data_IF_525196975807
#
_entry.id   IF_525196975807
#
_cell.length_a   1.000
_cell.length_b   1.000
_cell.length_c   1.000
_cell.angle_alpha   90.00
_cell.angle_beta   90.00
_cell.angle_gamma   90.00
#
_symmetry.space_group_name_H-M   'P 1'
#
loop_
_entity.id
_entity.type
_entity.pdbx_description
1 polymer ?
#
# COMPACT_ATOMS: atom_id res chain seq x y z
N UNK A 1 20.63 7.68 28.47
CA UNK A 1 19.88 8.41 28.15
C UNK A 1 18.83 7.59 27.19
N UNK A 2 17.24 7.18 27.72
CA UNK A 2 16.64 7.00 27.16
C UNK A 2 15.92 7.20 26.00
N UNK A 3 16.05 6.93 24.51
CA UNK A 3 15.17 7.67 23.65
C UNK A 3 14.38 7.78 23.70
N UNK A 4 13.39 8.94 23.45
CA UNK A 4 11.93 8.69 24.00
C UNK A 4 11.64 7.77 22.84
N UNK A 5 10.56 6.87 22.49
CA UNK A 5 10.10 6.27 21.43
C UNK A 5 9.34 7.24 20.73
N UNK A 6 9.54 7.23 18.97
CA UNK A 6 8.38 7.67 17.95
C UNK A 6 7.24 7.48 17.97
N UNK A 7 6.34 8.26 17.66
CA UNK A 7 5.11 8.27 17.33
C UNK A 7 4.53 8.27 15.90
N UNK A 8 3.86 7.22 15.76
CA UNK A 8 3.64 6.45 14.35
C UNK A 8 2.20 6.95 14.33
N UNK A 9 1.13 8.13 13.43
CA UNK A 9 -0.18 7.99 12.50
C UNK A 9 0.13 7.70 11.80
N UNK A 10 -1.23 7.44 10.98
CA UNK A 10 -1.51 6.64 9.47
C UNK A 10 -2.79 7.54 8.89
N UNK A 11 -2.22 8.63 7.91
CA UNK A 11 -3.13 9.25 7.36
C UNK A 11 -3.68 8.96 6.32
N UNK A 12 -5.27 8.42 6.21
CA UNK A 12 -5.49 8.06 4.58
C UNK A 12 -6.09 8.90 3.91
N UNK A 13 -5.34 9.71 2.82
CA UNK A 13 -5.64 10.70 2.15
C UNK A 13 -6.59 10.18 0.67
N UNK A 14 -7.63 10.96 0.58
CA UNK A 14 -8.49 10.58 -0.71
C UNK A 14 -8.73 12.38 -1.66
N UNK A 15 -8.05 12.25 -2.73
CA UNK A 15 -7.84 13.48 -3.63
C UNK A 15 -9.11 13.16 -4.45
N UNK A 16 -9.44 14.22 -5.12
CA UNK A 16 -10.32 14.07 -6.36
C UNK A 16 -10.14 12.80 -7.16
N UNK A 17 -10.45 12.50 -7.90
CA UNK A 17 -10.12 11.38 -8.52
C UNK A 17 -9.55 11.69 -9.93
N UNK A 18 -9.76 12.85 -10.55
CA UNK A 18 -8.63 13.09 -11.33
C UNK A 18 -7.70 13.56 -10.62
N UNK A 19 -6.92 13.42 -9.59
CA UNK A 19 -5.76 14.29 -9.11
C UNK A 19 -5.12 13.46 -8.72
N UNK A 20 -5.40 12.28 -8.22
CA UNK A 20 -5.03 10.82 -7.31
C UNK A 20 -5.59 9.53 -7.52
N UNK A 21 -4.95 8.70 -6.77
CA UNK A 21 -5.26 7.72 -5.98
C UNK A 21 -5.45 7.86 -4.69
N UNK A 22 -6.03 6.60 -3.83
CA UNK A 22 -6.30 7.11 -2.35
C UNK A 22 -5.01 6.79 -1.82
N UNK A 23 -4.06 7.60 -1.04
CA UNK A 23 -2.98 7.18 -0.50
C UNK A 23 -3.08 7.16 1.42
N UNK A 24 -2.29 6.49 1.84
CA UNK A 24 -1.52 5.95 2.90
C UNK A 24 -0.10 7.26 3.26
N UNK A 25 -0.41 8.65 4.13
CA UNK A 25 0.90 9.25 4.72
C UNK A 25 1.13 8.64 6.10
N UNK A 26 2.32 8.01 6.21
CA UNK A 26 2.72 7.97 7.22
C UNK A 26 3.13 9.47 7.96
N UNK A 27 2.75 9.71 9.28
CA UNK A 27 2.85 10.73 10.36
C UNK A 27 3.45 10.50 11.08
N UNK A 28 5.11 10.87 11.34
CA UNK A 28 5.78 10.72 12.34
C UNK A 28 5.64 12.15 13.43
N UNK A 29 5.97 11.73 14.56
CA UNK A 29 5.85 13.10 15.47
C UNK A 29 5.06 14.01 15.59
N UNK A 30 3.40 13.97 14.74
CA UNK A 30 2.90 14.78 14.10
C UNK A 30 3.41 15.39 12.43
N UNK A 31 4.25 15.17 11.92
CA UNK A 31 5.24 15.86 11.03
C UNK A 31 4.91 14.70 9.81
N UNK A 32 4.00 14.97 8.33
CA UNK A 32 4.32 14.30 7.63
C UNK A 32 5.41 13.92 6.65
N UNK A 33 6.14 12.77 6.91
CA UNK A 33 7.01 12.10 6.47
C UNK A 33 7.79 12.31 5.05
N UNK A 34 6.36 12.11 4.33
CA UNK A 34 6.65 12.11 3.00
C UNK A 34 6.95 13.73 2.45
N UNK A 35 6.41 14.41 2.88
CA UNK A 35 6.65 15.82 2.48
C UNK A 35 7.82 16.00 3.25
N UNK A 36 8.71 15.57 4.18
CA UNK A 36 9.53 16.16 4.52
C UNK A 36 10.66 15.61 4.19
N UNK A 37 10.94 14.32 3.50
CA UNK A 37 11.86 13.37 2.97
C UNK A 37 12.04 14.27 1.93
N UNK A 38 11.10 14.82 0.65
CA UNK A 38 11.13 15.37 -0.74
C UNK A 38 10.23 16.57 -0.94
N UNK A 39 10.60 17.87 -0.72
CA UNK A 39 9.81 18.58 -0.68
C UNK A 39 9.73 19.03 -2.20
N UNK A 40 8.61 18.65 -2.65
CA UNK A 40 8.12 19.34 -4.14
C UNK A 40 8.51 20.73 -4.44
N UNK A 41 8.61 21.13 -5.79
CA UNK A 41 9.19 22.49 -6.18
C UNK A 41 8.07 23.48 -5.57
N UNK A 42 6.78 22.86 -5.40
CA UNK A 42 5.31 24.02 -5.37
C UNK A 42 4.86 23.37 -3.98
N UNK A 43 5.52 22.80 -3.11
CA UNK A 43 4.74 23.30 -1.38
C UNK A 43 4.50 21.74 -1.35
N UNK A 44 4.40 20.59 -1.98
CA UNK A 44 4.13 19.22 -1.88
C UNK A 44 5.08 18.18 -2.27
N UNK A 45 4.94 16.60 -1.61
CA UNK A 45 5.31 15.68 -2.12
C UNK A 45 5.83 15.76 -3.32
N UNK A 46 7.14 15.39 -3.67
CA UNK A 46 7.48 14.83 -4.92
C UNK A 46 6.66 13.28 -5.00
N UNK A 47 6.75 12.41 -4.08
CA UNK A 47 6.13 11.08 -3.85
C UNK A 47 4.30 11.19 -3.51
N UNK A 48 4.01 10.57 -4.04
CA UNK A 48 2.48 9.73 -3.95
C UNK A 48 2.58 8.76 -2.87
N UNK A 49 2.07 8.83 -1.82
CA UNK A 49 1.78 7.60 -0.71
C UNK A 49 1.17 6.26 -1.37
N UNK A 50 1.62 5.33 -0.97
CA UNK A 50 1.26 3.89 -1.86
C UNK A 50 -0.49 3.96 -1.09
N UNK A 51 -1.00 2.65 -2.02
CA UNK A 51 -2.46 2.80 -1.25
C UNK A 51 -3.03 1.89 -0.19
N UNK A 52 -3.87 1.98 0.76
CA UNK A 52 -4.19 1.08 1.82
C UNK A 52 -4.38 -0.37 1.47
N UNK A 53 -5.02 -0.80 0.61
CA UNK A 53 -4.81 -2.50 0.04
C UNK A 53 -3.77 -2.64 0.10
N UNK A 54 -2.18 -2.07 -0.41
CA UNK A 54 -0.96 -2.45 -0.27
C UNK A 54 -0.20 -2.38 1.32
N UNK A 55 -0.63 -1.17 1.80
CA UNK A 55 0.11 -1.24 3.05
C UNK A 55 -0.79 -1.58 4.05
N UNK A 56 -1.93 -1.75 4.56
CA UNK A 56 -2.45 -1.86 5.38
C UNK A 56 -3.21 -3.59 5.80
N UNK A 57 -3.12 -4.23 4.30
CA UNK A 57 -4.18 -5.22 3.89
C UNK A 57 -3.30 -6.55 5.22
N UNK A 58 -3.88 -7.76 5.84
CA UNK A 58 -3.66 -7.91 6.91
C UNK A 58 -2.24 -8.94 6.68
N UNK A 59 -1.44 -8.91 5.60
CA UNK A 59 -0.17 -9.61 5.55
C UNK A 59 0.61 -8.38 4.34
N UNK A 60 0.14 -7.03 4.95
CA UNK A 60 0.92 -5.35 4.41
C UNK A 60 1.76 -5.27 5.40
N UNK A 61 2.91 -4.71 4.31
CA UNK A 61 3.85 -5.02 4.81
C UNK A 61 4.33 -3.55 6.05
N UNK A 62 3.04 -3.14 6.06
CA UNK A 62 3.67 -2.44 7.39
C UNK A 62 3.62 -3.30 9.15
N UNK A 63 2.96 -4.32 8.75
CA UNK A 63 2.80 -5.36 9.77
C UNK A 63 4.41 -5.94 10.11
N UNK A 64 4.41 -5.60 10.92
CA UNK A 64 5.74 -5.48 11.52
C UNK A 64 6.43 -7.09 12.23
N UNK A 65 7.18 -7.91 11.63
CA UNK A 65 7.45 -9.10 11.98
C UNK A 65 9.32 -9.24 12.66
N UNK A 66 9.43 -10.29 13.28
CA UNK A 66 10.81 -10.33 13.91
C UNK A 66 12.25 -10.46 12.70
N UNK A 67 11.71 -10.79 11.33
CA UNK A 67 12.04 -11.23 10.21
C UNK A 67 11.56 -9.86 9.57
N UNK A 68 12.95 -8.81 9.56
CA UNK A 68 13.45 -7.89 8.71
C UNK A 68 12.54 -7.77 7.12
N UNK A 69 11.88 -7.02 6.85
CA UNK A 69 11.63 -6.94 5.53
C UNK A 69 11.09 -5.52 5.20
N UNK A 70 10.76 -5.05 3.47
CA UNK A 70 11.18 -4.11 2.71
C UNK A 70 9.31 -3.56 3.07
N UNK A 71 9.24 -2.29 2.77
CA UNK A 71 8.08 -1.75 2.93
C UNK A 71 7.85 -0.57 1.90
N UNK A 72 7.11 -0.46 0.85
CA UNK A 72 7.25 0.61 -0.19
C UNK A 72 6.29 1.49 0.33
N UNK A 73 6.64 3.06 0.93
CA UNK A 73 5.94 3.68 1.28
C UNK A 73 5.12 4.98 0.57
N UNK A 74 5.93 5.22 0.00
CA UNK A 74 6.00 6.06 -1.47
C UNK A 74 6.11 5.55 -2.79
N UNK A 75 5.96 6.34 -3.92
CA UNK A 75 6.45 6.14 -5.49
C UNK A 75 6.04 7.28 -6.12
N UNK A 76 6.77 7.70 -7.55
CA UNK A 76 6.54 8.61 -8.32
C UNK A 76 5.59 8.64 -9.20
N UNK A 77 5.00 7.70 -9.44
CA UNK A 77 3.12 8.02 -10.17
C UNK A 77 3.86 7.23 -11.42
N UNK A 78 5.53 7.39 -11.96
CA UNK A 78 5.70 7.32 -13.19
C UNK A 78 5.95 5.61 -13.69
N UNK A 79 6.04 4.59 -12.91
CA UNK A 79 6.00 3.45 -12.79
C UNK A 79 7.90 2.77 -13.10
N UNK A 80 8.51 3.86 -13.23
CA UNK A 80 9.81 3.32 -13.56
C UNK A 80 10.21 3.95 -12.10
N UNK A 81 11.00 2.59 -11.02
CA UNK A 81 11.35 3.36 -10.02
C UNK A 81 13.05 4.07 -10.14
N UNK A 82 13.48 3.09 -10.85
CA UNK A 82 15.39 3.85 -10.91
C UNK A 82 15.39 4.60 -11.73
N UNK A 83 14.25 5.46 -12.21
CA UNK A 83 14.34 7.13 -13.10
C UNK A 83 13.29 8.07 -12.46
N UNK A 84 12.39 7.53 -11.43
CA UNK A 84 11.74 8.50 -10.78
C UNK A 84 11.69 8.65 -9.65
N UNK A 85 11.88 7.04 -8.52
CA UNK A 85 11.91 7.10 -7.10
C UNK A 85 10.89 6.53 -6.65
N UNK A 86 11.51 5.66 -5.32
CA UNK A 86 10.14 5.32 -4.75
C UNK A 86 11.27 5.37 -3.17
N UNK A 87 9.74 5.68 -1.79
CA UNK A 87 10.52 5.21 -0.54
C UNK A 87 10.49 4.15 -0.41
N UNK A 88 11.83 3.36 0.30
CA UNK A 88 11.14 1.99 0.41
C UNK A 88 12.00 2.53 2.00
N UNK A 89 11.46 1.83 3.11
CA UNK A 89 12.03 0.96 4.35
C UNK A 89 12.06 -0.37 4.94
N UNK A 90 13.08 -0.59 5.79
CA UNK A 90 13.44 -1.99 6.25
C UNK A 90 12.33 -1.43 7.40
N UNK A 91 10.89 -2.88 7.61
CA UNK A 91 10.58 -2.93 9.02
C UNK A 91 10.74 -3.76 9.54
N UNK A 92 10.91 -3.89 11.15
CA UNK A 92 11.48 -4.92 11.88
C UNK A 92 10.97 -4.44 13.39
N UNK A 93 10.53 -6.10 13.81
CA UNK A 93 9.68 -6.15 15.32
C UNK A 93 11.28 -6.70 15.96
N UNK A 94 11.52 -5.82 16.91
CA UNK A 94 12.91 -5.69 17.99
C UNK A 94 12.67 -5.96 19.33
N UNK A 95 11.61 -6.71 19.96
CA UNK A 95 11.28 -7.24 21.18
C UNK A 95 9.48 -6.12 21.29
N UNK A 96 10.16 -4.93 22.10
CA UNK A 96 8.66 -4.36 22.23
C UNK A 96 8.70 -3.19 21.61
N UNK A 97 9.52 -3.07 20.61
CA UNK A 97 9.83 -1.74 19.49
C UNK A 97 9.48 -2.66 17.83
N UNK A 98 9.21 -1.51 17.52
CA UNK A 98 9.00 -1.70 15.70
C UNK A 98 9.90 -0.78 15.25
N UNK A 99 11.04 -0.94 14.15
CA UNK A 99 12.03 -0.29 13.69
C UNK A 99 12.01 -0.23 12.45
N UNK A 100 11.92 1.04 12.05
CA UNK A 100 12.22 1.78 10.58
C UNK A 100 13.68 1.90 10.47
N UNK A 101 13.96 1.66 9.67
CA UNK A 101 15.53 1.43 9.08
C UNK A 101 15.67 1.46 7.85
N UNK A 102 17.19 1.46 7.16
CA UNK A 102 17.53 1.19 6.28
C UNK A 102 16.92 1.75 4.49
N UNK A 103 16.60 3.03 4.77
CA UNK A 103 16.12 3.64 3.67
C UNK A 103 16.56 3.91 2.48
N UNK A 104 15.87 3.63 1.23
CA UNK A 104 16.64 3.29 0.19
C UNK A 104 15.47 4.18 -0.97
N UNK A 105 16.26 4.68 -1.57
CA UNK A 105 14.79 5.24 -3.12
C UNK A 105 16.19 4.66 -4.39
N UNK A 106 15.55 3.92 -5.38
CA UNK A 106 16.28 3.39 -6.21
C UNK A 106 16.93 4.58 -7.47
N UNK A 107 16.06 5.66 -7.35
CA UNK A 107 16.68 6.78 -7.78
C UNK A 107 17.49 7.75 -7.49
N UNK A 108 17.50 7.98 -5.91
CA UNK A 108 18.45 8.48 -5.06
C UNK A 108 19.19 8.01 -3.99
N UNK A 109 20.46 7.68 -4.03
CA UNK A 109 20.77 6.84 -3.16
C UNK A 109 20.75 7.99 -1.72
N UNK A 110 20.96 8.60 -2.03
CA UNK A 110 21.29 10.17 -0.48
C UNK A 110 20.17 10.19 0.02
N UNK A 111 18.97 8.88 0.39
CA UNK A 111 17.73 9.24 1.21
C UNK A 111 18.64 8.97 2.74
N UNK A 112 19.10 10.43 3.30
CA UNK A 112 19.38 10.37 4.59
C UNK A 112 18.09 10.49 5.39
N UNK A 113 17.22 9.74 5.85
CA UNK A 113 16.51 9.78 7.36
C UNK A 113 17.24 9.01 8.50
N UNK A 114 16.73 9.50 9.46
CA UNK A 114 17.30 8.98 10.62
C UNK A 114 16.43 6.97 11.03
N UNK A 115 17.33 6.27 11.48
CA UNK A 115 16.55 5.56 12.27
C UNK A 115 14.95 6.26 13.06
N UNK A 116 14.11 5.09 13.22
CA UNK A 116 12.86 5.54 13.42
C UNK A 116 12.30 4.30 14.73
N UNK A 117 12.28 4.56 15.59
CA UNK A 117 11.66 3.40 16.66
C UNK A 117 10.50 3.65 17.66
N UNK A 118 9.26 2.90 17.43
CA UNK A 118 8.35 2.56 17.99
C UNK A 118 7.98 2.17 18.86
N UNK A 119 7.07 2.28 20.31
CA UNK A 119 6.56 0.87 20.74
C UNK A 119 5.69 0.05 19.79
N UNK A 120 6.02 -1.17 19.88
CA UNK A 120 5.41 -2.42 19.55
C UNK A 120 3.77 -2.00 19.70
N UNK A 121 3.32 -1.53 20.80
CA UNK A 121 2.65 -1.25 21.24
C UNK A 121 1.35 -0.65 20.40
N UNK A 122 2.04 0.91 20.48
CA UNK A 122 1.53 2.12 19.78
C UNK A 122 1.40 1.84 18.30
N UNK A 123 2.36 1.36 17.78
CA UNK A 123 2.80 1.14 16.38
C UNK A 123 1.57 -0.02 15.84
N UNK A 124 1.51 -0.91 16.32
CA UNK A 124 0.34 -2.10 15.91
C UNK A 124 -0.60 -1.65 16.44
N UNK A 125 -1.20 -1.24 17.40
CA UNK A 125 -2.58 -0.71 17.21
C UNK A 125 -2.92 0.50 16.44
N UNK A 126 -1.76 1.49 15.46
CA UNK A 126 -2.06 2.33 14.66
C UNK A 126 -2.31 1.16 13.48
N UNK A 127 -1.28 0.61 12.88
CA UNK A 127 -1.38 -0.16 11.72
C UNK A 127 -2.95 -0.48 11.74
N UNK A 128 -3.34 -1.33 12.78
CA UNK A 128 -4.33 -2.00 12.86
C UNK A 128 -5.73 -1.18 12.67
N UNK A 129 -5.68 0.04 13.62
CA UNK A 129 -6.94 1.32 13.28
C UNK A 129 -7.16 1.82 12.06
N UNK A 130 -5.82 1.91 11.39
CA UNK A 130 -5.73 2.32 9.48
C UNK A 130 -6.33 1.47 8.85
N UNK A 131 -5.70 0.11 9.45
CA UNK A 131 -6.64 -1.49 8.34
C UNK A 131 -7.82 -1.78 8.25
N UNK A 132 -8.38 -0.73 9.16
CA UNK A 132 -9.76 -1.24 9.70
C UNK A 132 -10.38 0.00 8.99
N UNK A 133 -10.37 1.36 8.61
CA UNK A 133 -10.52 2.50 8.45
C UNK A 133 -11.38 2.17 6.97
N UNK A 134 -12.33 2.42 7.10
CA UNK A 134 -13.04 1.85 5.35
C UNK A 134 -13.72 3.50 4.79
N UNK A 135 -13.58 4.67 5.68
CA UNK A 135 -13.56 5.97 5.01
C UNK A 135 -13.49 6.69 4.15
N UNK A 136 -12.32 6.25 3.85
CA UNK A 136 -11.70 6.41 1.87
C UNK A 136 -12.30 5.11 0.95
N UNK A 137 -12.84 4.40 1.17
CA UNK A 137 -13.83 3.03 0.26
C UNK A 137 -14.68 3.70 -0.34
N UNK A 138 -15.22 3.73 -1.89
CA UNK A 138 -16.03 4.04 -2.41
C UNK A 138 -16.62 2.73 -2.66
N UNK A 139 -18.20 3.04 -3.48
CA UNK A 139 -18.62 1.65 -3.30
C UNK A 139 -18.54 0.65 -4.59
N UNK A 140 -18.00 0.78 -5.62
CA UNK A 140 -17.28 0.19 -6.38
C UNK A 140 -16.08 -0.44 -5.78
N UNK A 141 -15.16 0.16 -5.40
CA UNK A 141 -13.80 -0.10 -4.17
C UNK A 141 -14.80 -1.45 -3.29
N UNK A 142 -15.73 -1.28 -2.37
CA UNK A 142 -16.12 -1.84 -1.22
C UNK A 142 -16.18 -3.23 -1.82
N UNK A 143 -17.18 -3.00 -3.30
CA UNK A 143 -17.43 -4.16 -3.85
C UNK A 143 -16.15 -5.42 -4.39
N UNK A 144 -15.49 -4.56 -5.07
CA UNK A 144 -13.85 -5.17 -5.45
C UNK A 144 -13.32 -6.11 -4.45
N UNK A 145 -13.30 -5.40 -3.27
CA UNK A 145 -13.04 -6.23 -1.77
C UNK A 145 -13.59 -7.19 -1.51
N UNK A 146 -14.90 -6.86 -1.37
CA UNK A 146 -15.76 -8.38 -1.15
C UNK A 146 -15.70 -9.56 -2.26
N UNK A 147 -15.79 -9.37 -3.35
CA UNK A 147 -15.61 -10.19 -4.55
C UNK A 147 -14.27 -10.73 -4.04
N UNK A 148 -12.80 -9.85 -4.30
CA UNK A 148 -12.25 -10.73 -4.53
C UNK A 148 -11.89 -11.48 -2.78
N UNK A 149 -12.50 -11.08 -1.28
CA UNK A 149 -12.22 -11.98 -0.04
C UNK A 149 -13.31 -13.14 -0.38
N UNK A 150 -14.44 -13.15 -1.52
CA UNK A 150 -15.07 -14.40 -1.77
C UNK A 150 -14.80 -15.53 -2.88
N UNK A 151 -13.86 -14.32 -3.79
CA UNK A 151 -12.97 -15.57 -4.78
C UNK A 151 -11.88 -16.13 -4.22
N UNK A 152 -11.36 -15.50 -3.12
CA UNK A 152 -9.99 -16.26 -2.45
C UNK A 152 -10.37 -17.22 -1.59
N UNK A 153 -11.64 -16.95 -1.04
CA UNK A 153 -12.66 -18.42 -0.09
C UNK A 153 -12.76 -19.38 -0.89
N UNK A 154 -13.07 -19.12 -2.24
CA UNK A 154 -13.21 -20.07 -3.29
C UNK A 154 -12.60 -20.70 -4.56
N UNK A 155 -11.33 -21.12 -3.57
CA UNK A 155 -10.04 -21.56 -4.77
C UNK A 155 -10.06 -22.79 -5.15
N UNK A 156 -10.75 -23.52 -4.53
CA UNK A 156 -11.37 -24.78 -5.33
C UNK A 156 -12.30 -24.64 -7.04
N UNK A 157 -13.19 -23.60 -6.40
CA UNK A 157 -13.67 -23.40 -7.80
C UNK A 157 -13.26 -22.69 -9.13
N UNK A 158 -11.81 -22.16 -8.98
CA UNK A 158 -11.09 -21.14 -10.04
C UNK A 158 -10.28 -22.30 -10.11
N UNK A 159 -9.71 -23.48 -8.89
CA UNK A 159 -8.97 -24.38 -9.84
C UNK A 159 -9.35 -25.12 -10.81
N UNK A 160 -11.19 -25.39 -11.02
CA UNK A 160 -11.91 -26.46 -11.83
C UNK A 160 -11.75 -25.58 -13.11
N UNK A 161 -11.46 -24.05 -13.53
CA UNK A 161 -11.27 -23.39 -14.29
C UNK A 161 -10.18 -23.19 -14.85
N UNK A 162 -9.30 -24.22 -14.40
CA UNK A 162 -7.39 -23.76 -14.55
C UNK A 162 -7.06 -22.50 -14.33
N UNK A 163 -7.38 -21.87 -12.96
CA UNK A 163 -7.64 -20.52 -12.80
C UNK A 163 -7.04 -19.73 -11.77
N UNK A 164 -5.65 -18.95 -11.73
CA UNK A 164 -5.82 -18.06 -10.25
C UNK A 164 -6.03 -16.95 -10.12
N UNK A 165 -6.54 -16.58 -9.07
CA UNK A 165 -7.28 -15.47 -9.27
C UNK A 165 -5.64 -13.96 -8.81
N UNK A 166 -4.99 -13.61 -9.61
CA UNK A 166 -4.41 -12.73 -9.55
C UNK A 166 -4.83 -11.24 -8.52
N UNK A 167 -6.00 -10.59 -8.46
CA UNK A 167 -6.29 -9.40 -8.19
C UNK A 167 -8.11 -9.04 -8.84
N UNK A 168 -8.59 -8.23 -7.94
CA UNK A 168 -9.59 -7.26 -8.04
C UNK A 168 -9.73 -6.31 -8.12
N UNK A 169 -9.72 -5.21 -8.41
CA UNK A 169 -9.70 -4.01 -8.12
C UNK A 169 -10.71 -2.68 -8.55
N UNK A 170 -10.99 -1.85 -8.57
CA UNK A 170 -11.75 -0.96 -9.07
C UNK A 170 -11.14 0.38 -8.99
N UNK A 171 -11.03 1.88 -10.24
CA UNK A 171 -10.82 2.71 -10.17
C UNK A 171 -12.05 3.80 -9.95
N UNK A 172 -11.24 4.90 -9.00
CA UNK A 172 -12.37 6.06 -8.76
C UNK A 172 -12.42 6.91 -10.30
N UNK A 173 -11.44 6.65 -11.24
CA UNK A 173 -12.17 7.55 -12.89
C UNK A 173 -12.98 6.54 -13.37
N UNK A 174 -13.34 5.18 -12.98
CA UNK A 174 -14.40 4.55 -13.78
C UNK A 174 -15.07 3.75 -12.23
N UNK A 175 -15.73 4.50 -11.90
CA UNK A 175 -16.60 4.02 -10.21
C UNK A 175 -17.37 3.12 -10.90
N UNK A 176 -18.03 2.49 -11.94
CA UNK A 176 -19.00 1.64 -12.26
C UNK A 176 -18.41 0.23 -12.86
N UNK A 177 -16.88 0.57 -12.75
CA UNK A 177 -16.26 -0.72 -13.06
C UNK A 177 -15.46 -1.47 -12.42
N UNK A 178 -15.57 -3.20 -11.97
CA UNK A 178 -14.58 -3.67 -11.37
C UNK A 178 -14.00 -4.73 -12.26
N UNK A 179 -12.55 -4.58 -12.44
CA UNK A 179 -12.00 -5.20 -12.74
C UNK A 179 -11.62 -6.83 -12.14
N UNK A 180 -11.14 -7.79 -12.79
CA UNK A 180 -10.85 -9.17 -12.20
C UNK A 180 -10.06 -9.65 -13.28
N UNK A 181 -8.13 -10.17 -12.19
CA UNK A 181 -7.31 -10.37 -13.22
C UNK A 181 -7.35 -12.16 -12.89
N UNK A 182 -7.83 -13.12 -13.78
CA UNK A 182 -7.86 -14.31 -13.40
C UNK A 182 -6.25 -14.87 -14.08
N UNK A 183 -5.17 -15.27 -13.81
CA UNK A 183 -4.14 -16.61 -14.66
C UNK A 183 -4.80 -17.35 -15.11
N UNK A 184 -4.05 -17.92 -15.97
CA UNK A 184 -4.06 -20.08 -16.05
C UNK A 184 -2.50 -19.59 -15.85
N UNK A 185 -2.12 -20.98 -14.73
CA UNK A 185 -0.89 -21.25 -14.39
C UNK A 185 0.43 -21.27 -16.22
N UNK A 186 1.41 -21.56 -16.16
CA UNK A 186 2.18 -21.16 -17.15
C UNK A 186 2.37 -22.16 -18.33
N UNK A 187 1.13 -22.36 -18.95
CA UNK A 187 1.24 -23.22 -20.15
C UNK A 187 0.02 -23.19 -21.20
N UNK A 188 -0.48 -21.37 -21.13
CA UNK A 188 -1.27 -21.04 -22.06
C UNK A 188 -0.95 -19.41 -22.02
N UNK A 189 -1.80 -18.88 -23.12
CA UNK A 189 -1.46 -17.48 -23.47
C UNK A 189 -2.74 -16.86 -22.73
N UNK A 190 -2.60 -15.78 -22.44
CA UNK A 190 -3.56 -14.69 -21.12
C UNK A 190 -4.41 -14.65 -22.39
N UNK A 191 -6.33 -15.14 -21.62
CA UNK A 191 -7.38 -15.04 -22.01
C UNK A 191 -8.01 -13.92 -21.08
N UNK A 192 -7.98 -12.78 -22.25
CA UNK A 192 -8.79 -11.51 -21.62
C UNK A 192 -10.05 -11.73 -22.15
N UNK A 193 -11.52 -12.10 -21.10
CA UNK A 193 -12.73 -12.41 -21.55
C UNK A 193 -13.62 -10.51 -21.71
N UNK A 194 -13.63 -10.07 -22.92
CA UNK A 194 -14.85 -8.97 -22.51
C UNK A 194 -15.84 -9.45 -21.75
N UNK A 195 -16.10 -8.82 -21.06
CA UNK A 195 -17.76 -8.53 -20.65
C UNK A 195 -18.93 -8.22 -21.72
N UNK A 196 -19.69 -9.40 -21.74
CA UNK A 196 -20.72 -8.95 -22.39
C UNK A 196 -21.78 -8.27 -22.01
N UNK A 197 -21.95 -6.69 -22.89
CA UNK A 197 -22.83 -6.05 -22.27
C UNK A 197 -23.84 -6.30 -23.04
N UNK A 198 -24.98 -6.62 -22.55
CA UNK A 198 -26.03 -7.55 -22.94
C UNK A 198 -27.11 -6.15 -22.82
N UNK A 199 -27.67 -5.54 -23.90
CA UNK A 199 -28.41 -4.64 -23.82
C UNK A 199 -29.97 -5.45 -23.65
#
# INVERSE_FOLDING_TARGET
MTVEPDLLSLSIVCPPPDEGGVEVRPIVNGRDLLADVLPGDVGGSRYLGVGPRYLLDRDGPLYATATPHEARLAWSGCGAEECCGALYVTVTRDGDHVVWAGWRDPANQDVALPELRFTAAQYEAEVLRAGEDRSWEWPAGAVARLLEAGLRGRGDWLLRWECELKDVWASRKQPDRIHVILMHPPTGPIRIFPGSSSG
#
